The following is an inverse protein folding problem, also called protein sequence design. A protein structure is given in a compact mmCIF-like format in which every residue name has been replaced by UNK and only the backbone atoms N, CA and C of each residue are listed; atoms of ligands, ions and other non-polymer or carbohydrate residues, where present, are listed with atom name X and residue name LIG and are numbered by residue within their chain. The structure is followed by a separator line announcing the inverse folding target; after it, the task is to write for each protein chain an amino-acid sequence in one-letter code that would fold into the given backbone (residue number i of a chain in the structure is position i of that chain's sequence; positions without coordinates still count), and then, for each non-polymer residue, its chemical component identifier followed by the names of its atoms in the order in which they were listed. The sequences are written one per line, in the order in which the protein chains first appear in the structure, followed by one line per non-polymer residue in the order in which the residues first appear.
data_IF_961120793379
#
_entry.id   IF_961120793379
#
_cell.length_a   1.000
_cell.length_b   1.000
_cell.length_c   1.000
_cell.angle_alpha   90.00
_cell.angle_beta   90.00
_cell.angle_gamma   90.00
#
_symmetry.space_group_name_H-M   'P 1'
#
loop_
_entity.id
_entity.type
_entity.pdbx_description
1 polymer ?
#
# COMPACT_ATOMS: atom_id res chain seq x y z
N UNK A 1 -19.93 -0.14 -20.20
CA UNK A 1 -19.09 0.65 -19.45
C UNK A 1 -17.65 0.33 -18.70
N UNK A 2 -16.94 0.51 -18.96
CA UNK A 2 -15.31 0.31 -17.82
C UNK A 2 -15.34 0.40 -16.91
N UNK A 3 -14.67 -0.18 -15.97
CA UNK A 3 -14.24 -0.05 -14.69
C UNK A 3 -13.86 1.42 -14.57
N UNK A 4 -14.53 2.35 -13.61
CA UNK A 4 -14.15 3.77 -13.82
C UNK A 4 -12.80 3.53 -13.20
N UNK A 5 -12.04 4.70 -14.28
CA UNK A 5 -11.11 5.37 -14.07
C UNK A 5 -11.66 6.44 -13.37
N UNK A 6 -11.46 6.19 -11.88
CA UNK A 6 -11.64 7.14 -11.00
C UNK A 6 -11.04 8.30 -11.16
N UNK A 7 -11.48 9.45 -11.83
CA UNK A 7 -10.90 11.07 -12.22
C UNK A 7 -10.27 11.23 -11.24
N UNK A 8 -9.17 11.84 -11.49
CA UNK A 8 -8.16 12.51 -10.07
C UNK A 8 -8.71 13.58 -9.26
N UNK A 9 -8.59 13.48 -8.22
CA UNK A 9 -8.78 15.00 -7.69
C UNK A 9 -8.67 15.85 -8.26
N UNK A 10 -9.18 17.09 -8.07
CA UNK A 10 -8.91 18.65 -8.75
C UNK A 10 -7.51 18.78 -8.32
N UNK A 11 -6.78 19.20 -9.03
CA UNK A 11 -5.13 19.71 -9.30
C UNK A 11 -4.05 18.78 -9.26
N UNK A 12 -4.82 17.20 -8.91
CA UNK A 12 -3.46 16.17 -9.16
C UNK A 12 -2.85 16.28 -10.48
N UNK A 13 -1.70 16.21 -10.11
CA UNK A 13 -0.62 15.78 -11.11
C UNK A 13 0.34 14.73 -10.93
N UNK A 14 -0.08 13.48 -11.32
CA UNK A 14 1.22 12.93 -11.17
C UNK A 14 2.10 12.87 -11.85
N UNK A 15 2.54 13.40 -13.02
CA UNK A 15 3.92 13.99 -13.46
C UNK A 15 4.93 14.36 -12.78
N UNK A 16 4.44 15.51 -11.69
CA UNK A 16 5.23 15.84 -11.21
C UNK A 16 6.87 15.47 -10.35
N UNK A 17 8.09 16.46 -10.29
CA UNK A 17 8.62 15.79 -10.69
C UNK A 17 9.30 16.02 -8.92
N UNK A 18 7.95 16.95 -8.48
CA UNK A 18 8.62 17.28 -6.59
C UNK A 18 7.89 15.96 -5.93
N UNK A 19 8.95 15.58 -4.98
CA UNK A 19 8.32 14.67 -4.05
C UNK A 19 7.87 15.25 -2.73
N UNK A 20 7.76 16.53 -2.69
CA UNK A 20 6.34 16.76 -1.66
C UNK A 20 4.98 16.66 -2.49
N UNK A 21 4.99 17.07 -3.39
CA UNK A 21 3.82 16.98 -4.18
C UNK A 21 2.68 15.58 -3.76
N UNK A 22 3.82 14.57 -3.98
CA UNK A 22 3.12 13.01 -4.09
C UNK A 22 3.23 12.63 -2.32
N UNK A 23 3.88 13.52 -1.40
CA UNK A 23 3.55 13.17 0.00
C UNK A 23 2.47 14.08 -0.20
N UNK A 24 1.92 15.21 -0.51
CA UNK A 24 0.70 16.26 -0.07
C UNK A 24 -0.31 15.11 -0.75
N UNK A 25 -0.60 14.47 -2.03
CA UNK A 25 -1.55 13.96 -2.61
C UNK A 25 -1.72 12.37 -1.90
N UNK A 26 -0.69 12.21 -1.40
CA UNK A 26 -0.57 10.56 -0.27
C UNK A 26 -1.52 11.29 0.96
N UNK A 27 -1.26 12.17 1.47
CA UNK A 27 -1.66 12.62 2.53
C UNK A 27 -3.18 13.19 2.83
N UNK A 28 -3.61 13.63 1.05
CA UNK A 28 -5.24 13.52 0.91
C UNK A 28 -5.95 12.58 1.11
N UNK A 29 -5.35 12.26 0.41
CA UNK A 29 -5.91 10.56 -0.23
C UNK A 29 -5.96 9.54 0.76
N UNK A 30 -5.35 9.61 1.80
CA UNK A 30 -5.43 8.59 2.84
C UNK A 30 -6.47 9.19 4.11
N UNK A 31 -6.33 10.60 4.08
CA UNK A 31 -7.22 11.08 4.69
C UNK A 31 -9.21 11.27 4.84
N UNK A 32 -8.75 11.08 3.19
CA UNK A 32 -10.03 10.92 2.73
C UNK A 32 -10.72 9.50 3.10
N UNK A 33 -9.88 8.50 2.64
CA UNK A 33 -9.91 6.75 2.93
C UNK A 33 -10.14 6.97 4.28
N UNK A 34 -9.61 7.45 5.18
CA UNK A 34 -10.13 7.30 7.10
C UNK A 34 -11.02 7.88 7.50
N UNK A 35 -11.73 8.75 6.52
CA UNK A 35 -12.82 9.68 6.68
C UNK A 35 -14.20 8.74 6.18
N UNK A 36 -13.86 8.46 5.11
CA UNK A 36 -15.16 7.71 4.54
C UNK A 36 -15.12 5.70 5.08
N UNK A 37 -14.08 5.40 5.57
CA UNK A 37 -14.12 4.18 6.05
C UNK A 37 -14.87 4.08 7.61
N UNK A 38 -14.49 5.54 8.34
CA UNK A 38 -15.23 5.42 9.84
C UNK A 38 -16.53 5.99 9.34
N UNK A 39 -17.23 6.78 8.57
CA UNK A 39 -18.26 6.87 8.19
C UNK A 39 -19.19 5.70 7.86
N UNK A 40 -18.62 4.66 7.17
CA UNK A 40 -18.96 3.93 6.68
C UNK A 40 -19.68 2.73 7.41
N UNK A 41 -18.49 2.66 8.60
CA UNK A 41 -18.70 1.68 10.20
C UNK A 41 -19.68 2.03 11.28
N UNK A 42 -20.03 3.30 10.95
CA UNK A 42 -20.52 4.02 11.52
C UNK A 42 -22.33 3.68 10.90
N UNK A 43 -22.82 3.91 9.43
CA UNK A 43 -23.79 3.78 9.01
C UNK A 43 -24.01 2.07 9.16
N UNK A 44 -22.95 1.20 8.83
CA UNK A 44 -23.18 -0.23 9.24
C UNK A 44 -23.50 -0.67 10.71
N UNK A 45 -23.46 0.27 11.77
CA UNK A 45 -23.78 -0.16 13.25
C UNK A 45 -25.01 0.54 13.16
N UNK A 46 -25.89 1.49 12.75
CA UNK A 46 -26.93 2.27 13.01
C UNK A 46 -27.71 1.39 11.56
N UNK A 47 -27.37 0.93 10.60
CA UNK A 47 -28.31 0.74 9.52
C UNK A 47 -29.28 -1.11 10.04
N UNK A 48 -28.80 -1.75 10.80
CA UNK A 48 -29.65 -2.92 11.37
C UNK A 48 -30.80 -2.49 12.45
N UNK A 49 -30.92 -0.98 12.70
CA UNK A 49 -31.64 -0.61 13.74
C UNK A 49 -32.65 0.45 12.67
N UNK A 50 -32.80 0.59 11.20
CA UNK A 50 -33.62 1.18 10.55
C UNK A 50 -34.90 0.01 10.41
N UNK A 51 -36.04 0.35 10.25
CA UNK A 51 -36.91 -0.03 8.74
C UNK A 51 -36.68 -0.75 8.14
N UNK A 52 -36.87 -1.85 7.55
CA UNK A 52 -36.08 -2.32 6.09
C UNK A 52 -36.27 -1.65 5.03
N UNK A 53 -37.55 -0.74 4.74
CA UNK A 53 -37.14 0.27 3.57
C UNK A 53 -36.37 0.73 3.58
N UNK A 54 -35.52 1.23 4.85
CA UNK A 54 -34.88 2.36 5.09
C UNK A 54 -33.64 1.33 5.04
N UNK A 55 -33.58 0.14 5.17
CA UNK A 55 -32.20 -0.75 5.26
C UNK A 55 -32.18 -0.91 3.63
N UNK A 56 -32.65 -0.77 2.77
CA UNK A 56 -32.49 -1.10 1.23
C UNK A 56 -31.88 0.20 0.38
N UNK A 57 -32.44 0.98 0.56
CA UNK A 57 -32.03 2.29 0.22
C UNK A 57 -30.77 2.56 0.68
N UNK A 58 -30.42 2.46 2.03
CA UNK A 58 -28.85 2.76 2.50
C UNK A 58 -27.85 1.87 2.04
N UNK A 59 -28.60 0.67 1.96
CA UNK A 59 -27.51 -0.56 1.04
C UNK A 59 -26.96 -0.57 -0.48
N UNK A 60 -27.68 0.28 -0.91
CA UNK A 60 -27.44 0.92 -2.13
C UNK A 60 -26.17 1.84 -1.95
N UNK A 61 -26.45 2.93 -1.57
CA UNK A 61 -25.79 3.89 -1.34
C UNK A 61 -24.69 3.42 -0.85
N UNK A 62 -24.17 3.01 -0.01
CA UNK A 62 -23.04 2.06 0.24
C UNK A 62 -22.00 1.35 -0.21
N UNK A 63 -23.25 0.80 -1.43
CA UNK A 63 -22.46 0.46 -2.19
C UNK A 63 -21.18 0.87 -3.20
N UNK A 64 -21.84 2.32 -3.48
CA UNK A 64 -21.12 3.33 -4.26
C UNK A 64 -19.94 3.90 -3.72
N UNK A 65 -20.23 4.03 -2.31
CA UNK A 65 -19.22 4.80 -1.27
C UNK A 65 -18.27 3.60 -1.39
N UNK A 66 -18.39 2.50 -1.06
CA UNK A 66 -17.72 1.12 -1.46
C UNK A 66 -16.46 1.29 -2.53
N UNK A 67 -17.36 1.16 -3.60
CA UNK A 67 -16.70 1.84 -5.07
C UNK A 67 -15.78 2.82 -5.33
N UNK A 68 -16.73 4.06 -4.78
CA UNK A 68 -15.59 4.96 -4.61
C UNK A 68 -14.42 4.61 -3.49
N UNK A 69 -14.30 4.43 -2.63
CA UNK A 69 -13.03 3.57 -1.90
C UNK A 69 -12.43 2.92 -2.19
N UNK A 70 -12.37 2.07 -3.48
CA UNK A 70 -11.64 1.00 -3.97
C UNK A 70 -10.70 2.15 -5.26
N UNK A 71 -11.55 3.16 -5.60
CA UNK A 71 -11.13 4.12 -6.34
C UNK A 71 -9.60 4.77 -5.81
N UNK A 72 -10.20 5.18 -4.70
CA UNK A 72 -9.17 6.50 -4.33
C UNK A 72 -8.18 5.46 -3.40
N UNK A 73 -8.21 4.35 -3.12
CA UNK A 73 -7.26 3.19 -3.02
C UNK A 73 -6.19 3.03 -3.85
N UNK A 74 -6.88 2.88 -5.24
CA UNK A 74 -6.17 2.32 -6.60
C UNK A 74 -5.04 3.53 -6.53
N UNK A 75 -5.50 4.77 -6.48
CA UNK A 75 -4.73 6.35 -6.37
C UNK A 75 -3.85 6.27 -5.49
N UNK A 76 -4.31 6.18 -4.18
CA UNK A 76 -3.35 6.12 -3.18
C UNK A 76 -1.75 5.43 -3.22
N UNK A 77 -2.27 4.26 -3.84
CA UNK A 77 -0.91 2.89 -4.20
C UNK A 77 -0.10 3.89 -5.68
N UNK A 78 -1.14 4.26 -6.24
CA UNK A 78 -0.05 5.15 -7.95
C UNK A 78 0.67 5.98 -7.09
N UNK A 79 0.17 6.69 -6.00
CA UNK A 79 1.19 7.93 -5.73
C UNK A 79 2.31 7.75 -4.40
N UNK A 80 2.31 6.71 -3.98
CA UNK A 80 3.34 5.98 -3.27
C UNK A 80 4.55 5.55 -4.34
N UNK A 81 3.70 4.66 -5.43
CA UNK A 81 4.81 4.18 -6.48
C UNK A 81 5.35 5.63 -6.97
N UNK A 82 4.83 6.68 -7.24
CA UNK A 82 5.69 7.64 -7.50
C UNK A 82 6.18 8.46 -6.55
N UNK A 83 6.34 8.51 -5.56
CA UNK A 83 7.12 8.65 -4.36
C UNK A 83 8.50 7.60 -4.46
N UNK A 84 8.29 6.95 -4.34
CA UNK A 84 9.34 5.99 -4.55
C UNK A 84 10.78 5.65 -5.69
N UNK A 85 9.79 6.40 -6.93
CA UNK A 85 10.70 6.35 -7.78
C UNK A 85 11.65 7.86 -7.41
N UNK A 86 10.57 8.87 -7.21
CA UNK A 86 11.09 10.61 -7.08
C UNK A 86 12.05 10.05 -5.89
N UNK A 87 12.31 9.55 -5.22
CA UNK A 87 13.10 9.19 -4.33
C UNK A 87 13.94 8.49 -4.39
N UNK A 88 14.19 7.67 -5.68
CA UNK A 88 15.40 7.10 -6.53
C UNK A 88 15.94 5.86 -6.13
N UNK A 89 14.76 5.29 -5.67
CA UNK A 89 14.20 3.65 -5.12
C UNK A 89 14.08 2.86 -7.05
N UNK A 90 14.76 2.03 -7.44
CA UNK A 90 14.41 1.44 -8.24
C UNK A 90 14.71 -0.21 -8.10
N UNK A 91 13.90 -0.95 -8.69
CA UNK A 91 13.61 -2.59 -8.57
C UNK A 91 14.17 -2.90 -9.68
N UNK A 92 15.08 -4.01 -10.02
CA UNK A 92 15.54 -4.54 -11.23
C UNK A 92 15.35 -6.03 -10.86
N UNK A 93 14.31 -6.61 -11.58
CA UNK A 93 13.44 -7.93 -12.23
C UNK A 93 14.47 -8.90 -12.16
N UNK A 94 15.51 -8.29 -13.67
CA UNK A 94 16.27 -9.65 -14.15
C UNK A 94 17.48 -9.76 -13.27
N UNK A 95 18.21 -8.73 -12.53
CA UNK A 95 19.03 -8.76 -11.70
C UNK A 95 19.15 -8.77 -10.21
N UNK A 96 17.89 -9.29 -9.76
CA UNK A 96 16.95 -9.50 -8.45
C UNK A 96 17.88 -8.48 -7.60
N UNK A 97 17.89 -7.16 -8.29
CA UNK A 97 18.73 -6.00 -7.71
C UNK A 97 18.09 -4.77 -6.83
N UNK A 98 18.27 -4.09 -5.81
CA UNK A 98 17.41 -2.74 -5.39
C UNK A 98 18.95 -1.99 -5.54
N UNK A 99 18.33 -0.57 -6.24
CA UNK A 99 18.97 0.22 -6.50
C UNK A 99 18.11 1.62 -5.85
N UNK A 100 19.46 2.46 -4.94
CA UNK A 100 19.15 3.68 -4.80
C UNK A 100 20.39 4.67 -4.61
N UNK A 101 19.91 5.98 -5.38
CA UNK A 101 21.02 7.08 -5.24
C UNK A 101 22.47 6.52 -5.49
N UNK A 102 22.50 5.74 -6.57
CA UNK A 102 23.36 5.64 -6.76
C UNK A 102 23.96 3.96 -6.18
N UNK A 103 23.91 3.79 -5.12
CA UNK A 103 24.07 2.33 -4.24
C UNK A 103 23.12 1.22 -5.01
N UNK A 104 23.58 -0.10 -4.87
CA UNK A 104 22.89 -1.25 -4.95
C UNK A 104 23.25 -2.17 -4.09
N UNK A 105 22.01 -3.30 -3.99
CA UNK A 105 22.26 -4.17 -3.12
C UNK A 105 21.43 -5.54 -3.92
N UNK A 106 22.20 -6.83 -3.50
CA UNK A 106 21.69 -7.93 -4.15
C UNK A 106 20.54 -8.55 -3.01
N UNK A 107 19.27 -8.82 -3.98
CA UNK A 107 18.44 -9.60 -3.27
C UNK A 107 18.23 -11.00 -3.30
N UNK A 108 17.44 -12.20 -2.89
CA UNK A 108 17.27 -13.05 -3.63
C UNK A 108 15.71 -12.97 -4.25
N UNK A 109 16.01 -14.34 -5.25
CA UNK A 109 14.31 -14.17 -5.82
C UNK A 109 13.31 -13.95 -4.63
N UNK A 110 13.18 -14.50 -3.63
CA UNK A 110 12.08 -14.53 -2.36
C UNK A 110 12.25 -12.63 -2.01
N UNK A 111 13.15 -12.62 -2.14
CA UNK A 111 13.22 -11.47 -0.87
C UNK A 111 12.52 -10.42 -2.13
N UNK A 112 13.40 -10.22 -3.09
CA UNK A 112 12.90 -9.20 -4.45
C UNK A 112 11.41 -9.60 -4.30
N UNK A 113 10.75 -10.62 -4.53
CA UNK A 113 9.51 -10.85 -4.78
C UNK A 113 8.16 -10.05 -3.56
N UNK A 114 8.92 -10.17 -2.03
CA UNK A 114 8.56 -9.81 -1.15
C UNK A 114 8.05 -8.46 -0.84
N UNK A 115 9.73 -7.69 -1.89
CA UNK A 115 9.62 -6.41 -1.75
C UNK A 115 9.27 -6.04 -2.38
N UNK A 116 9.18 -6.59 -4.06
CA UNK A 116 8.28 -5.72 -4.72
C UNK A 116 6.29 -6.02 -4.66
N UNK A 117 6.46 -6.64 -3.67
CA UNK A 117 5.14 -6.65 -3.60
C UNK A 117 4.23 -5.71 -2.39
N UNK A 118 5.39 -5.92 -1.30
CA UNK A 118 5.37 -4.38 -0.52
C UNK A 118 5.36 -3.15 -1.12
N UNK A 119 6.52 -2.92 -1.84
CA UNK A 119 6.31 -1.74 -3.06
C UNK A 119 4.80 -1.23 -3.76
N UNK A 120 4.35 -2.69 -4.09
CA UNK A 120 3.13 -2.59 -4.92
C UNK A 120 1.75 -2.43 -4.20
N UNK A 121 1.72 -2.81 -2.72
CA UNK A 121 0.94 -1.90 -1.47
C UNK A 121 1.15 -1.74 -0.96
N UNK A 122 1.76 -0.34 -0.88
CA UNK A 122 2.19 0.54 0.52
C UNK A 122 0.85 0.36 1.00
N UNK A 123 1.36 1.42 2.38
CA UNK A 123 0.28 1.57 3.30
C UNK A 123 -0.64 0.56 4.01
N UNK A 124 -0.82 -1.13 3.20
CA UNK A 124 -1.38 -1.88 3.18
C UNK A 124 -0.57 -2.67 4.31
N UNK A 125 -0.87 -3.31 5.53
CA UNK A 125 -0.68 -4.24 6.64
C UNK A 125 -0.80 -5.81 6.12
N UNK A 126 0.26 -6.65 6.15
CA UNK A 126 0.00 -7.85 5.40
C UNK A 126 0.56 -9.05 6.42
N UNK A 127 -0.58 -10.09 7.00
CA UNK A 127 -0.09 -11.48 8.03
C UNK A 127 0.64 -12.03 7.20
N UNK A 128 1.90 -13.12 7.74
CA UNK A 128 2.46 -14.08 7.22
C UNK A 128 1.64 -14.77 6.18
N UNK A 129 0.30 -15.24 6.56
CA UNK A 129 -0.29 -15.83 6.05
C UNK A 129 -0.57 -15.02 4.56
N UNK A 130 -1.01 -14.14 4.90
CA UNK A 130 -1.18 -12.85 3.27
C UNK A 130 -0.07 -12.61 2.47
N UNK A 131 1.44 -12.78 2.96
CA UNK A 131 2.89 -12.59 2.11
C UNK A 131 3.09 -14.09 1.60
N UNK A 132 2.61 -15.00 2.21
CA UNK A 132 2.78 -16.48 1.84
C UNK A 132 1.87 -16.72 0.62
N UNK A 133 0.65 -16.31 0.42
CA UNK A 133 -0.57 -16.74 -0.43
C UNK A 133 -0.84 -15.35 -1.37
N UNK A 134 0.09 -14.02 -0.92
CA UNK A 134 -0.23 -13.47 -2.24
C UNK A 134 1.13 -12.77 -3.08
N UNK A 135 2.24 -12.96 -2.13
CA UNK A 135 3.59 -12.29 -3.14
C UNK A 135 4.27 -14.01 -3.33
N UNK A 136 4.06 -14.91 -3.06
CA UNK A 136 4.58 -16.18 -3.33
C UNK A 136 3.52 -17.19 -4.22
N UNK A 137 2.44 -17.13 -3.80
CA UNK A 137 1.55 -18.15 -4.13
C UNK A 137 1.85 -19.79 -4.02
N UNK A 138 2.75 -19.66 -2.52
CA UNK A 138 3.67 -20.89 -2.58
C UNK A 138 3.49 -21.51 -1.17
N UNK A 139 2.63 -22.44 -1.60
CA UNK A 139 2.43 -23.69 0.09
C UNK A 139 3.71 -24.33 0.82
N UNK A 140 4.90 -24.03 -0.24
CA UNK A 140 6.22 -24.77 0.61
C UNK A 140 6.92 -24.03 1.84
N UNK A 141 6.75 -22.35 1.24
CA UNK A 141 7.45 -21.78 2.09
C UNK A 141 6.94 -21.60 3.80
N UNK A 142 8.07 -21.89 4.48
CA UNK A 142 7.67 -21.69 6.07
C UNK A 142 7.48 -20.20 6.44
N UNK A 143 6.39 -20.01 7.51
CA UNK A 143 6.48 -18.31 8.46
C UNK A 143 7.94 -17.53 8.85
N UNK A 144 8.63 -18.80 9.15
CA UNK A 144 9.70 -18.51 9.76
C UNK A 144 10.97 -18.57 8.32
N UNK A 145 10.75 -18.86 6.96
CA UNK A 145 11.32 -17.86 6.21
C UNK A 145 11.16 -16.69 5.67
N UNK A 146 9.93 -15.89 5.63
CA UNK A 146 9.31 -15.08 5.28
C UNK A 146 9.72 -14.15 6.63
N UNK A 147 10.04 -14.24 7.79
CA UNK A 147 11.03 -13.44 8.81
C UNK A 147 12.44 -13.14 8.78
N UNK A 148 13.16 -14.24 8.24
CA UNK A 148 14.47 -14.32 7.26
C UNK A 148 14.39 -13.52 6.49
N UNK A 149 13.66 -13.37 5.39
CA UNK A 149 13.41 -12.37 4.09
C UNK A 149 13.28 -11.22 4.61
N UNK A 150 12.37 -10.89 5.77
CA UNK A 150 12.06 -9.24 6.31
C UNK A 150 13.17 -9.06 7.03
N UNK A 151 14.22 -9.89 7.89
CA UNK A 151 15.53 -9.30 8.43
C UNK A 151 16.63 -9.03 7.31
N UNK A 152 16.38 -9.89 6.47
CA UNK A 152 17.59 -9.47 5.25
C UNK A 152 17.05 -8.34 4.59
N UNK A 153 15.85 -8.18 3.91
CA UNK A 153 15.64 -6.70 3.66
C UNK A 153 15.58 -5.52 4.49
N UNK A 154 15.33 -5.40 5.98
CA UNK A 154 15.62 -4.43 6.55
C UNK A 154 17.15 -4.14 6.13
N UNK A 155 17.98 -5.34 6.34
CA UNK A 155 19.07 -5.22 6.37
C UNK A 155 20.30 -4.27 5.08
N UNK A 156 19.12 -4.58 4.03
CA UNK A 156 19.56 -4.08 2.64
C UNK A 156 19.30 -2.64 2.68
N UNK A 157 17.64 -2.08 3.46
CA UNK A 157 17.38 -0.92 3.27
C UNK A 157 18.01 -0.17 3.77
N UNK A 158 18.59 -0.66 5.22
CA UNK A 158 19.32 -0.02 6.14
C UNK A 158 20.67 0.29 5.64
N UNK A 159 21.59 -0.50 5.14
CA UNK A 159 22.63 -0.47 4.23
C UNK A 159 22.25 0.29 3.20
N UNK A 160 21.98 0.52 2.82
CA UNK A 160 21.23 1.44 1.43
C UNK A 160 20.94 2.93 1.55
N UNK A 161 20.67 3.12 3.10
CA UNK A 161 19.64 4.56 3.38
C UNK A 161 18.72 4.69 3.02
N UNK A 162 17.97 4.05 2.43
CA UNK A 162 16.47 4.32 1.64
C UNK A 162 15.29 4.58 3.14
N UNK A 163 14.98 5.79 2.66
CA UNK A 163 13.85 6.63 3.56
C UNK A 163 12.79 5.81 4.15
N UNK A 164 12.90 4.78 4.46
CA UNK A 164 11.79 3.54 4.26
C UNK A 164 11.96 2.58 5.44
N UNK A 165 11.34 2.20 6.12
CA UNK A 165 11.26 0.95 6.89
C UNK A 165 10.35 0.11 6.72
N UNK A 166 10.73 -0.87 6.63
CA UNK A 166 9.77 -2.43 6.90
C UNK A 166 9.36 -2.44 8.32
N UNK A 167 8.00 -2.01 8.35
CA UNK A 167 7.64 -2.28 10.10
C UNK A 167 6.40 -3.30 10.07
N UNK A 168 6.59 -3.92 11.39
CA UNK A 168 5.82 -5.29 11.91
C UNK A 168 5.05 -4.12 12.97
N UNK A 169 3.84 -4.35 12.76
CA UNK A 169 2.43 -3.75 13.71
C UNK A 169 1.57 -5.19 14.32
N UNK A 170 1.69 -5.43 15.57
CA UNK A 170 1.16 -6.29 16.13
C UNK A 170 -0.80 -6.54 15.77
N UNK A 171 -1.54 -8.06 15.27
CA UNK A 171 -2.59 -8.37 14.58
C UNK A 171 -2.64 -7.52 13.39
N UNK A 172 -2.24 -7.06 12.46
CA UNK A 172 -1.99 -6.05 11.21
C UNK A 172 -0.77 -6.91 10.53
N UNK A 173 0.14 -7.18 10.74
CA UNK A 173 1.25 -7.74 10.30
C UNK A 173 2.74 -6.98 9.56
N UNK A 174 2.88 -7.27 8.25
CA UNK A 174 4.66 -6.40 8.22
C UNK A 174 3.47 -4.87 7.11
N UNK A 175 4.49 -4.01 7.15
CA UNK A 175 4.07 -2.78 5.52
C UNK A 175 5.18 -2.44 5.50
N UNK A 176 5.61 -1.55 4.25
CA UNK A 176 6.51 -0.79 4.03
C UNK A 176 6.53 0.39 4.71
N UNK A 177 6.89 1.36 5.06
CA UNK A 177 6.17 2.24 5.29
C UNK A 177 7.74 3.74 5.13
N UNK A 178 7.66 4.67 4.54
CA UNK A 178 7.97 5.75 4.50
C UNK A 178 8.59 6.27 5.83
N UNK A 179 10.18 6.63 5.65
CA UNK A 179 10.36 7.50 7.36
C UNK A 179 10.17 8.94 7.36
N UNK A 180 9.33 9.13 8.24
CA UNK A 180 8.97 10.60 8.12
C UNK A 180 10.88 11.43 8.24
N UNK A 181 11.14 12.68 7.58
CA UNK A 181 12.38 13.14 7.81
C UNK A 181 11.74 13.90 8.70
N UNK A 182 13.00 13.16 9.67
CA UNK A 182 13.46 14.24 10.79
C UNK A 182 13.67 15.62 10.55
#
# INVERSE_FOLDING_TARGET
MGPENSRGLEGEDLGTMHWEDARHWIGVYADLIRFKVGLLDRVRRELPKLRPVAQDAAASDLGIIEGQMRGYQTRLDLWYRRLWELQGLQLDPEGQLIRHRGREGHLTKREYQLLQFLIDHPHRFFTINQLLGRAWADPALFPEEVRNYVRRIRKILADLEIPCELVNRPARGYSLVFRPDE
#
